data_IF_955418312021
#
_entry.id   IF_955418312021
#
_cell.length_a   1.000
_cell.length_b   1.000
_cell.length_c   1.000
_cell.angle_alpha   90.00
_cell.angle_beta   90.00
_cell.angle_gamma   90.00
#
_symmetry.space_group_name_H-M   'P 1'
#
loop_
_entity.id
_entity.type
_entity.pdbx_description
1 polymer ?
#
# COMPACT_ATOMS: atom_id res chain seq x y z
N UNK A 1 0.70 2.54 6.91
CA UNK A 1 1.32 3.22 5.43
C UNK A 1 0.19 3.87 5.04
N UNK A 2 -1.32 2.92 4.70
CA UNK A 2 -2.48 3.32 3.96
C UNK A 2 -2.58 4.70 4.20
N UNK A 3 -3.52 5.01 5.54
CA UNK A 3 -4.30 5.80 7.01
C UNK A 3 -3.04 7.31 6.31
N UNK A 4 -1.56 6.81 6.88
CA UNK A 4 -1.09 7.80 6.35
C UNK A 4 -1.09 8.81 5.02
N UNK A 5 -1.00 7.53 4.15
CA UNK A 5 -1.28 8.49 2.99
C UNK A 5 -2.61 9.28 2.60
N UNK A 6 -3.63 8.90 2.83
CA UNK A 6 -4.84 9.17 3.20
C UNK A 6 -4.56 10.23 4.39
N UNK A 7 -4.18 10.76 5.19
CA UNK A 7 -3.78 11.83 6.06
C UNK A 7 -3.37 13.17 4.98
N UNK A 8 -2.31 12.57 4.35
CA UNK A 8 -1.47 13.78 3.10
C UNK A 8 -2.86 14.49 2.38
N UNK A 9 -3.32 13.67 1.64
CA UNK A 9 -4.37 13.57 0.50
C UNK A 9 -5.85 14.57 1.51
N UNK A 10 -5.81 14.61 2.60
CA UNK A 10 -7.11 14.70 3.02
C UNK A 10 -6.44 16.31 3.47
N UNK A 11 -5.50 16.25 4.08
CA UNK A 11 -4.66 17.66 4.21
C UNK A 11 -4.42 18.77 2.89
N UNK A 12 -4.33 18.25 1.72
CA UNK A 12 -4.48 18.59 0.60
C UNK A 12 -5.80 18.84 0.11
N UNK A 13 -6.96 18.96 0.62
CA UNK A 13 -8.21 19.20 0.51
C UNK A 13 -9.18 17.75 -0.16
N UNK A 14 -8.41 16.19 -0.75
CA UNK A 14 -9.00 15.92 -1.45
C UNK A 14 -9.94 15.10 -0.45
N UNK A 15 -11.36 14.62 -1.21
CA UNK A 15 -12.01 13.78 -0.70
C UNK A 15 -11.66 12.07 -1.04
N UNK A 16 -12.09 11.45 0.36
CA UNK A 16 -10.84 10.27 0.73
C UNK A 16 -11.81 9.51 1.35
N UNK A 17 -11.60 8.63 0.39
CA UNK A 17 -12.25 6.96 0.83
C UNK A 17 -11.40 6.09 1.41
N UNK A 18 -11.98 5.36 2.31
CA UNK A 18 -10.76 4.03 2.92
C UNK A 18 -11.37 2.91 2.87
N UNK A 19 -10.70 2.01 2.48
CA UNK A 19 -11.48 0.55 2.17
C UNK A 19 -10.43 -0.41 3.61
N UNK A 20 -11.68 -1.31 4.36
CA UNK A 20 -10.91 -1.92 4.57
C UNK A 20 -12.19 -3.08 5.39
N UNK A 21 -11.53 -4.28 6.15
CA UNK A 21 -12.92 -4.74 6.90
C UNK A 21 -13.06 -4.48 8.06
N UNK A 22 -13.05 -3.54 8.84
CA UNK A 22 -13.02 -3.67 10.31
C UNK A 22 -13.85 -1.80 10.47
N UNK A 23 -14.92 -1.88 10.89
CA UNK A 23 -15.58 -0.91 10.61
C UNK A 23 -15.68 0.20 11.68
N UNK A 24 -15.03 -0.03 12.84
CA UNK A 24 -14.07 0.60 13.93
C UNK A 24 -13.14 1.61 13.76
N UNK A 25 -12.42 0.53 12.97
CA UNK A 25 -11.01 1.84 12.05
C UNK A 25 -11.45 2.44 11.10
N UNK A 26 -12.21 2.21 10.57
CA UNK A 26 -12.57 2.86 9.34
C UNK A 26 -13.27 4.29 9.82
N UNK A 27 -14.40 4.16 10.86
CA UNK A 27 -15.11 5.05 11.34
C UNK A 27 -14.03 6.01 12.26
N UNK A 28 -12.64 5.65 13.15
CA UNK A 28 -11.90 6.64 13.52
C UNK A 28 -11.06 6.94 12.59
N UNK A 29 -11.03 6.58 11.28
CA UNK A 29 -10.28 7.06 10.19
C UNK A 29 -10.93 8.21 9.35
N UNK A 30 -12.47 7.88 9.37
CA UNK A 30 -13.32 9.17 8.73
C UNK A 30 -13.00 10.02 9.43
N UNK A 31 -13.35 10.21 10.88
CA UNK A 31 -13.32 11.23 11.78
C UNK A 31 -11.85 11.92 11.73
N UNK A 32 -10.37 11.34 11.74
CA UNK A 32 -9.67 11.62 11.11
C UNK A 32 -9.47 12.64 9.95
N UNK A 33 -9.90 12.07 9.01
CA UNK A 33 -9.52 12.33 7.80
C UNK A 33 -10.36 13.67 7.30
N UNK A 34 -11.45 13.73 7.87
CA UNK A 34 -12.54 14.98 7.85
C UNK A 34 -12.00 16.34 9.03
N UNK A 35 -11.13 15.75 10.11
CA UNK A 35 -10.68 16.65 11.04
C UNK A 35 -9.45 17.32 10.31
N UNK A 36 -8.82 16.46 9.14
CA UNK A 36 -7.40 17.45 8.49
C UNK A 36 -7.91 17.92 7.16
N UNK A 37 -9.24 18.21 6.69
CA UNK A 37 -9.58 19.22 5.90
C UNK A 37 -10.14 18.40 4.40
N UNK A 38 -10.03 16.81 4.45
CA UNK A 38 -11.01 15.96 3.62
C UNK A 38 -12.58 16.95 3.67
N UNK A 39 -13.11 17.52 2.58
CA UNK A 39 -14.26 17.81 2.32
C UNK A 39 -15.68 16.75 2.48
N UNK A 40 -14.93 15.30 1.74
CA UNK A 40 -15.88 14.16 2.03
C UNK A 40 -15.16 12.98 2.40
N UNK A 41 -15.24 12.45 3.52
CA UNK A 41 -14.46 11.17 4.51
C UNK A 41 -14.95 10.16 4.28
N UNK A 42 -14.75 8.78 3.80
CA UNK A 42 -15.88 7.60 3.88
C UNK A 42 -14.99 6.80 4.20
N UNK A 43 -15.69 5.58 4.97
CA UNK A 43 -15.08 4.22 5.47
C UNK A 43 -15.81 3.33 4.56
N UNK A 44 -15.41 2.80 4.23
CA UNK A 44 -16.04 1.29 3.07
C UNK A 44 -15.88 0.00 3.97
N UNK A 45 -16.62 -0.82 4.28
CA UNK A 45 -16.26 -2.36 4.73
C UNK A 45 -16.24 -3.29 3.81
N UNK A 46 -14.74 -3.27 3.32
CA UNK A 46 -14.78 -4.21 1.92
C UNK A 46 -13.86 -5.24 2.21
N UNK A 47 -13.82 -6.41 1.83
CA UNK A 47 -12.87 -7.47 1.52
C UNK A 47 -12.41 -7.23 -0.05
N UNK A 48 -11.52 -7.05 0.06
CA UNK A 48 -10.92 -6.68 -1.56
C UNK A 48 -10.94 -8.45 -2.44
N UNK A 49 -10.60 -9.46 -1.36
CA UNK A 49 -10.79 -10.71 -2.06
C UNK A 49 -12.39 -10.97 -2.32
N UNK A 50 -12.91 -10.56 -1.96
CA UNK A 50 -14.53 -11.02 -2.66
C UNK A 50 -15.18 -9.45 -3.79
N UNK A 51 -14.88 -10.27 -5.04
CA UNK A 51 -15.44 -9.28 -6.39
C UNK A 51 -16.47 -8.75 -6.26
N UNK A 52 -17.72 -9.22 -5.87
CA UNK A 52 -18.71 -8.74 -5.86
C UNK A 52 -18.53 -7.15 -4.65
N UNK A 53 -18.11 -7.49 -3.53
CA UNK A 53 -17.83 -6.24 -2.49
C UNK A 53 -17.23 -5.23 -3.06
N UNK A 54 -15.86 -5.67 -3.67
CA UNK A 54 -15.17 -4.19 -4.77
C UNK A 54 -16.07 -3.58 -5.48
N UNK A 55 -16.83 -4.53 -6.35
CA UNK A 55 -17.79 -4.13 -7.71
C UNK A 55 -18.68 -3.10 -6.93
N UNK A 56 -19.60 -3.28 -6.07
CA UNK A 56 -20.52 -2.57 -5.45
C UNK A 56 -20.07 -1.42 -4.70
N UNK A 57 -18.41 -1.00 -4.12
CA UNK A 57 -17.74 -0.36 -3.21
C UNK A 57 -17.50 0.64 -4.38
N UNK A 58 -17.05 0.47 -5.38
CA UNK A 58 -17.03 1.44 -6.45
C UNK A 58 -17.95 1.78 -7.20
N UNK A 59 -18.85 1.45 -7.11
CA UNK A 59 -20.13 2.05 -7.98
C UNK A 59 -20.64 2.97 -7.17
N UNK A 60 -21.08 2.28 -5.52
CA UNK A 60 -21.04 3.43 -4.29
C UNK A 60 -20.09 4.82 -4.23
N UNK A 61 -19.45 4.44 -4.64
CA UNK A 61 -17.92 5.77 -5.14
C UNK A 61 -18.24 7.25 -5.91
N UNK A 62 -18.64 5.59 -7.29
CA UNK A 62 -19.34 6.50 -9.08
C UNK A 62 -20.48 7.17 -8.82
N UNK A 63 -21.70 6.79 -8.19
CA UNK A 63 -22.70 7.44 -7.70
C UNK A 63 -22.15 8.70 -6.82
N UNK A 64 -21.91 8.74 -5.13
CA UNK A 64 -21.65 9.94 -4.57
C UNK A 64 -20.69 10.77 -5.24
N UNK A 65 -19.80 10.18 -5.98
CA UNK A 65 -18.65 11.41 -6.51
C UNK A 65 -18.89 11.58 -8.36
N UNK A 66 -20.30 11.67 -8.55
CA UNK A 66 -20.13 11.92 -9.83
C UNK A 66 -19.66 10.94 -11.40
N UNK A 67 -19.38 10.00 -10.93
CA UNK A 67 -18.78 8.99 -11.75
C UNK A 67 -17.22 9.25 -11.99
N UNK A 68 -16.01 9.94 -11.14
CA UNK A 68 -14.94 9.89 -11.68
C UNK A 68 -14.29 9.72 -9.89
N UNK A 69 -13.24 9.04 -10.83
CA UNK A 69 -12.13 8.88 -9.42
C UNK A 69 -10.87 9.42 -10.35
N UNK A 70 -9.90 10.18 -9.15
CA UNK A 70 -8.70 10.51 -9.38
C UNK A 70 -7.75 9.97 -9.29
N UNK A 71 -7.33 9.33 -7.98
CA UNK A 71 -6.78 8.75 -7.17
C UNK A 71 -6.96 7.00 -6.73
N UNK A 72 -6.11 6.48 -7.24
CA UNK A 72 -6.22 4.54 -6.80
C UNK A 72 -5.07 4.11 -5.71
N UNK A 73 -4.92 3.76 -4.91
CA UNK A 73 -3.97 3.83 -3.47
C UNK A 73 -3.99 2.50 -3.45
N UNK A 74 -3.12 1.25 -3.75
CA UNK A 74 -3.30 0.08 -3.12
C UNK A 74 -2.35 -0.31 -1.99
N UNK A 75 -2.65 -0.37 -0.75
CA UNK A 75 -1.76 -0.37 0.18
C UNK A 75 -1.60 -1.72 1.13
N UNK A 76 -2.71 -2.17 0.76
CA UNK A 76 -3.08 -4.24 1.55
C UNK A 76 -2.07 -5.36 0.58
N UNK A 77 -1.00 -6.06 1.51
CA UNK A 77 -0.74 -7.05 1.37
C UNK A 77 -0.54 -7.97 2.08
N UNK A 78 -0.04 -9.39 1.35
CA UNK A 78 -0.13 -10.69 2.26
C UNK A 78 0.64 -10.30 3.72
N UNK A 79 0.65 -11.15 4.03
CA UNK A 79 1.43 -11.69 5.69
C UNK A 79 1.63 -12.69 6.11
N UNK A 80 1.59 -13.81 5.05
CA UNK A 80 2.20 -15.02 5.31
C UNK A 80 3.77 -14.56 5.59
N UNK A 81 4.07 -15.27 6.25
CA UNK A 81 5.75 -15.75 7.21
C UNK A 81 5.94 -16.88 7.45
N UNK A 82 7.01 -17.18 7.12
CA UNK A 82 7.36 -18.72 7.29
C UNK A 82 9.19 -19.20 6.37
N UNK A 83 9.95 -20.17 6.75
CA UNK A 83 11.00 -20.25 5.67
C UNK A 83 10.17 -21.23 4.44
N UNK A 84 10.85 -21.35 3.14
CA UNK A 84 10.53 -22.14 2.24
C UNK A 84 10.03 -23.31 2.20
N UNK A 85 10.80 -24.09 3.07
CA UNK A 85 10.13 -25.65 3.83
C UNK A 85 8.77 -25.51 4.19
N UNK A 86 8.40 -24.52 4.82
CA UNK A 86 7.18 -24.31 5.85
C UNK A 86 6.06 -23.91 5.16
N UNK A 87 6.04 -23.17 4.22
CA UNK A 87 4.79 -22.39 3.78
C UNK A 87 4.14 -23.76 2.52
N UNK A 88 3.07 -24.12 3.49
CA UNK A 88 2.41 -24.87 2.64
C UNK A 88 2.07 -24.38 0.92
N UNK A 89 1.40 -24.82 0.25
CA UNK A 89 0.82 -24.56 -1.00
C UNK A 89 -0.37 -23.45 -0.86
N UNK A 90 -1.22 -23.69 -0.02
CA UNK A 90 -2.57 -22.97 0.33
C UNK A 90 -2.02 -21.31 0.80
N UNK A 91 -0.69 -21.12 2.28
CA UNK A 91 -0.25 -20.04 1.72
C UNK A 91 0.60 -18.93 0.89
N UNK A 92 1.04 -19.99 0.05
CA UNK A 92 1.46 -19.41 -1.39
C UNK A 92 0.31 -18.66 -1.93
N UNK A 93 -0.64 -19.33 -2.46
CA UNK A 93 -1.90 -19.02 -2.85
C UNK A 93 -2.73 -17.68 -2.22
N UNK A 94 -2.25 -17.91 -1.29
CA UNK A 94 -2.73 -17.09 -0.39
C UNK A 94 -2.27 -15.83 -0.20
N UNK A 95 -1.00 -15.98 -0.27
CA UNK A 95 -0.27 -14.68 -0.31
C UNK A 95 0.01 -13.88 -1.66
N UNK A 96 -0.74 -14.79 -3.51
CA UNK A 96 -0.53 -14.07 -4.50
C UNK A 96 -2.46 -13.43 -3.97
N UNK A 97 -3.32 -14.05 -3.57
CA UNK A 97 -4.63 -13.77 -3.72
C UNK A 97 -4.45 -12.30 -2.69
N UNK A 98 -3.94 -11.82 -1.55
CA UNK A 98 -3.98 -10.78 -0.74
C UNK A 98 -3.37 -9.51 -1.40
N UNK A 99 -2.12 -10.70 -2.28
CA UNK A 99 -0.75 -9.45 -2.59
C UNK A 99 -0.97 -8.92 -3.96
N UNK A 100 -1.61 -9.68 -4.62
CA UNK A 100 -1.96 -9.20 -5.90
C UNK A 100 -3.47 -8.84 -6.46
N UNK A 101 -4.37 -10.35 -6.23
CA UNK A 101 -5.45 -10.44 -6.86
C UNK A 101 -6.79 -8.98 -6.28
N UNK A 102 -6.38 -8.93 -5.03
CA UNK A 102 -7.46 -7.66 -4.64
C UNK A 102 -6.63 -6.38 -5.15
N UNK A 103 -5.54 -6.41 -5.62
CA UNK A 103 -5.23 -4.81 -6.32
C UNK A 103 -5.79 -5.11 -7.76
N UNK A 104 -5.53 -5.92 -8.41
CA UNK A 104 -5.97 -6.25 -9.87
C UNK A 104 -7.57 -6.27 -9.66
N UNK A 105 -8.12 -7.09 -8.44
CA UNK A 105 -9.55 -6.39 -8.79
C UNK A 105 -10.17 -4.53 -8.60
N UNK A 106 -9.05 -4.28 -7.77
CA UNK A 106 -9.61 -2.87 -7.58
C UNK A 106 -9.59 -1.69 -8.44
N UNK A 107 -8.16 -2.23 -9.32
CA UNK A 107 -7.81 -1.70 -10.57
C UNK A 107 -8.65 -1.82 -11.28
N UNK A 108 -9.03 -2.70 -11.87
CA UNK A 108 -10.15 -3.55 -12.82
C UNK A 108 -11.25 -2.66 -12.94
N UNK A 109 -12.08 -2.38 -11.61
CA UNK A 109 -13.16 -2.20 -11.28
C UNK A 109 -13.19 -0.59 -11.11
N UNK A 110 -12.09 0.02 -10.71
CA UNK A 110 -11.90 1.55 -10.62
C UNK A 110 -11.65 2.36 -12.25
N UNK A 111 -10.87 1.25 -12.90
CA UNK A 111 -10.74 1.99 -14.70
C UNK A 111 -11.71 2.63 -15.33
N UNK A 112 -13.14 2.06 -14.83
CA UNK A 112 -14.22 3.11 -15.56
C UNK A 112 -14.45 4.66 -15.27
N UNK A 113 -14.14 4.72 -13.64
CA UNK A 113 -13.83 6.01 -13.11
C UNK A 113 -12.87 6.86 -13.05
N UNK A 114 -11.68 6.16 -13.54
CA UNK A 114 -10.56 6.49 -13.76
C UNK A 114 -10.09 7.36 -14.94
N UNK A 115 -11.02 6.45 -15.76
CA UNK A 115 -10.86 7.06 -17.60
C UNK A 115 -11.63 8.38 -17.78
N UNK A 116 -12.85 8.64 -16.59
CA UNK A 116 -13.65 9.57 -16.92
C UNK A 116 -12.88 11.20 -16.18
N UNK A 117 -12.14 10.98 -15.36
CA UNK A 117 -11.58 11.95 -15.06
C UNK A 117 -10.02 12.73 -15.47
N UNK A 118 -10.30 14.22 -15.56
CA UNK A 118 -9.39 14.55 -16.41
C UNK A 118 -8.03 14.52 -15.94
N UNK A 119 -7.62 13.34 -15.21
CA UNK A 119 -6.32 12.92 -14.95
C UNK A 119 -6.41 12.04 -13.77
N UNK A 120 -5.74 11.09 -13.86
CA UNK A 120 -5.48 9.88 -13.06
C UNK A 120 -4.72 9.10 -12.21
N UNK A 121 -4.39 8.65 -11.10
CA UNK A 121 -2.75 7.86 -10.70
C UNK A 121 -3.71 6.81 -9.83
N UNK A 122 -2.43 5.65 -10.37
CA UNK A 122 -2.67 4.82 -9.81
C UNK A 122 -1.28 4.27 -8.93
N UNK A 123 -0.98 4.31 -7.50
CA UNK A 123 0.07 4.13 -6.44
C UNK A 123 -0.09 2.46 -5.63
N UNK A 124 0.73 2.11 -6.28
CA UNK A 124 0.54 0.35 -5.57
C UNK A 124 1.89 0.06 -4.54
N UNK A 125 1.71 -0.50 -3.73
CA UNK A 125 2.53 -0.57 -2.76
C UNK A 125 3.42 -1.75 -2.39
N UNK A 126 4.70 -1.89 -2.89
CA UNK A 126 5.68 -3.15 -2.99
C UNK A 126 5.82 -3.43 -1.87
N UNK A 127 7.60 -3.80 -1.71
CA UNK A 127 8.47 -3.94 -0.39
C UNK A 127 9.40 -4.00 -0.78
N UNK A 128 10.51 -3.27 -0.44
CA UNK A 128 11.99 -3.30 -0.19
C UNK A 128 12.56 -4.66 -0.62
N UNK A 129 11.99 -5.62 -0.06
CA UNK A 129 12.13 -6.96 0.01
C UNK A 129 12.21 -7.59 -1.45
N UNK A 130 11.63 -6.95 -2.51
CA UNK A 130 11.53 -7.37 -3.54
C UNK A 130 13.09 -7.52 -4.25
N UNK A 131 13.76 -6.51 -3.92
CA UNK A 131 15.45 -6.22 -4.22
C UNK A 131 16.41 -6.83 -3.03
N UNK A 132 15.93 -6.95 -1.68
CA UNK A 132 16.90 -7.78 -1.15
C UNK A 132 16.00 -8.51 -0.34
N UNK A 133 16.22 -9.63 -0.48
CA UNK A 133 15.41 -11.12 -0.36
C UNK A 133 15.49 -11.31 1.25
N UNK A 134 14.44 -12.12 1.94
CA UNK A 134 14.43 -12.53 3.34
C UNK A 134 13.71 -13.69 3.21
N UNK A 135 14.80 -14.51 3.82
CA UNK A 135 14.62 -16.26 3.92
C UNK A 135 13.11 -16.77 4.77
N UNK A 136 12.49 -15.41 5.68
CA UNK A 136 11.54 -15.68 6.50
C UNK A 136 10.35 -15.49 5.54
N UNK A 137 10.50 -14.73 4.22
CA UNK A 137 9.62 -14.04 3.43
C UNK A 137 9.52 -14.45 2.02
N UNK A 138 9.22 -16.16 1.44
CA UNK A 138 9.28 -16.20 0.40
C UNK A 138 8.49 -16.06 -0.46
N UNK A 139 7.44 -16.41 -0.01
CA UNK A 139 5.96 -16.24 -0.88
C UNK A 139 5.31 -14.55 -0.55
N UNK A 140 5.48 -13.90 0.26
CA UNK A 140 5.49 -12.55 0.72
C UNK A 140 6.07 -11.90 -0.67
N UNK A 141 7.59 -11.74 -0.53
CA UNK A 141 8.54 -11.21 -1.22
C UNK A 141 7.91 -11.99 -2.98
N UNK A 142 7.87 -13.15 -3.02
CA UNK A 142 7.25 -13.74 -4.70
C UNK A 142 5.78 -12.63 -5.06
N UNK A 143 4.96 -12.66 -4.44
CA UNK A 143 3.49 -11.81 -4.17
C UNK A 143 4.44 -10.10 -4.60
N UNK A 144 4.69 -9.68 -3.85
CA UNK A 144 5.40 -8.54 -4.11
C UNK A 144 5.85 -7.84 -5.05
N UNK A 145 6.91 -9.04 -5.40
CA UNK A 145 7.35 -8.62 -7.02
C UNK A 145 6.92 -9.17 -8.78
N UNK A 146 5.56 -10.12 -8.29
CA UNK A 146 4.88 -9.94 -8.86
C UNK A 146 3.71 -8.77 -9.09
N UNK A 147 2.98 -8.82 -7.65
CA UNK A 147 2.65 -6.85 -7.82
C UNK A 147 3.32 -5.81 -8.83
N UNK A 148 4.49 -5.74 -8.83
CA UNK A 148 5.74 -4.64 -9.12
C UNK A 148 5.58 -5.40 -10.86
N UNK A 149 5.97 -6.25 -11.20
CA UNK A 149 5.65 -6.30 -12.39
C UNK A 149 4.23 -6.26 -13.19
N UNK A 150 3.01 -6.24 -12.56
CA UNK A 150 2.01 -6.12 -13.12
C UNK A 150 1.64 -4.65 -13.41
N UNK A 151 2.34 -3.79 -11.82
CA UNK A 151 2.17 -2.13 -11.85
C UNK A 151 3.06 -1.82 -13.41
N UNK A 152 4.03 -2.54 -13.62
CA UNK A 152 4.67 -2.02 -14.67
C UNK A 152 3.92 -2.32 -16.09
N UNK A 153 3.34 -3.29 -16.06
CA UNK A 153 2.52 -3.60 -17.23
C UNK A 153 1.08 -2.75 -17.20
N UNK A 154 0.58 -2.46 -16.16
CA UNK A 154 -0.46 -1.50 -16.09
C UNK A 154 -0.23 -0.40 -16.57
N UNK A 155 1.34 0.60 -16.02
CA UNK A 155 1.67 1.44 -16.93
C UNK A 155 1.95 1.57 -18.12
N UNK A 156 2.01 0.59 -18.93
CA UNK A 156 2.30 0.48 -20.16
C UNK A 156 0.86 0.82 -21.30
N UNK A 157 -0.11 -0.09 -20.61
CA UNK A 157 -1.28 -0.79 -21.01
C UNK A 157 -2.30 0.84 -20.82
N UNK A 158 -1.90 1.51 -19.65
CA UNK A 158 -2.56 2.83 -19.45
C UNK A 158 -2.16 3.88 -20.22
N UNK A 159 -0.67 4.23 -20.28
CA UNK A 159 -0.08 5.43 -20.80
C UNK A 159 -0.90 6.11 -21.87
N UNK A 160 -1.40 5.50 -22.77
CA UNK A 160 -2.36 6.17 -23.68
C UNK A 160 -3.48 6.85 -22.92
N UNK A 161 -4.04 6.68 -21.70
CA UNK A 161 -5.15 6.87 -21.20
C UNK A 161 -4.35 7.67 -20.33
N UNK A 162 -3.26 8.08 -20.06
CA UNK A 162 -2.85 9.25 -19.25
C UNK A 162 -2.84 8.88 -17.96
N UNK A 163 -3.26 7.50 -17.66
CA UNK A 163 -3.28 7.05 -16.19
C UNK A 163 -1.66 6.89 -15.74
N UNK A 164 -1.50 7.81 -14.82
CA UNK A 164 0.28 7.35 -14.73
C UNK A 164 0.28 5.95 -13.09
N UNK A 165 1.06 4.79 -13.21
CA UNK A 165 1.14 3.55 -12.49
C UNK A 165 2.09 4.00 -12.14
N UNK A 166 2.65 3.85 -10.47
CA UNK A 166 3.83 4.13 -9.60
C UNK A 166 3.74 2.82 -8.51
N UNK A 167 4.96 2.54 -7.92
CA UNK A 167 5.05 1.66 -7.11
C UNK A 167 5.81 2.26 -6.18
N UNK A 168 5.18 2.07 -4.96
CA UNK A 168 6.48 2.48 -3.47
C UNK A 168 6.42 1.48 -3.21
N UNK A 169 8.09 1.32 -2.99
CA UNK A 169 8.37 -0.18 -1.92
C UNK A 169 8.93 0.57 -0.31
N UNK A 170 8.77 0.36 0.14
CA UNK A 170 8.69 1.05 1.60
C UNK A 170 10.09 0.08 2.39
N UNK A 171 10.51 0.00 3.05
CA UNK A 171 11.82 -0.57 3.68
C UNK A 171 10.93 -0.86 5.21
N UNK A 172 11.66 -1.15 6.60
CA UNK A 172 11.60 -1.99 7.75
C UNK A 172 10.92 -0.48 8.64
N UNK A 173 9.27 -0.49 8.33
CA UNK A 173 8.44 0.89 9.05
C UNK A 173 7.76 0.22 10.11
N UNK A 174 7.68 1.37 10.96
CA UNK A 174 7.02 0.89 12.05
C UNK A 174 5.48 0.67 12.26
N UNK A 175 5.06 -0.30 11.44
CA UNK A 175 3.43 -0.38 11.23
C UNK A 175 3.04 -1.31 12.74
N UNK A 176 1.70 -1.46 12.52
CA UNK A 176 1.13 -2.10 13.89
C UNK A 176 1.60 -3.57 13.81
N UNK A 177 1.84 -4.35 12.95
CA UNK A 177 2.34 -5.06 12.26
C UNK A 177 3.84 -5.75 13.06
N UNK A 178 4.60 -4.64 12.56
CA UNK A 178 6.07 -4.75 13.03
C UNK A 178 6.05 -4.28 14.51
N UNK A 179 5.69 -3.34 14.47
CA UNK A 179 5.49 -3.06 16.35
C UNK A 179 5.20 -4.22 17.04
N UNK A 180 4.00 -4.85 16.73
CA UNK A 180 3.05 -6.05 17.57
C UNK A 180 4.14 -7.37 17.50
N UNK A 181 4.92 -7.53 16.08
CA UNK A 181 6.05 -8.16 16.17
C UNK A 181 7.12 -8.06 16.90
N UNK A 182 7.39 -6.65 17.17
CA UNK A 182 9.01 -6.33 17.74
C UNK A 182 8.00 -6.43 19.56
N UNK A 183 7.36 -6.35 20.06
CA UNK A 183 6.70 -7.16 21.35
C UNK A 183 6.34 -7.95 21.39
N UNK A 184 6.27 -8.33 20.49
CA UNK A 184 6.31 -10.31 20.66
C UNK A 184 7.78 -10.93 21.10
N UNK A 185 8.88 -10.54 20.94
CA UNK A 185 10.21 -10.85 21.04
C UNK A 185 10.59 -9.63 22.33
N UNK A 186 9.79 -8.85 22.74
CA UNK A 186 10.21 -8.16 24.09
C UNK A 186 10.70 -7.09 24.03
N UNK A 187 10.93 -6.48 22.52
CA UNK A 187 11.47 -5.26 22.26
C UNK A 187 10.68 -3.72 21.62
N UNK A 188 10.51 -2.98 22.30
CA UNK A 188 9.28 -1.74 22.35
C UNK A 188 9.86 -1.66 20.83
N UNK A 189 8.68 -1.79 20.47
CA UNK A 189 8.40 -1.40 18.76
C UNK A 189 8.05 -0.24 18.28
N UNK A 190 7.89 0.46 19.24
CA UNK A 190 7.59 1.79 18.90
C UNK A 190 8.57 3.12 18.86
N UNK A 191 9.88 2.58 19.32
CA UNK A 191 10.70 3.36 19.49
C UNK A 191 11.26 2.68 18.16
N UNK A 192 11.94 3.48 17.03
CA UNK A 192 12.16 2.80 15.99
C UNK A 192 13.59 2.78 15.59
N UNK A 193 14.42 3.17 16.66
CA UNK A 193 16.24 2.50 16.61
C UNK A 193 15.83 1.58 17.01
N UNK A 194 15.10 1.06 17.85
CA UNK A 194 15.11 -0.80 19.03
C UNK A 194 14.15 -1.39 18.14
N UNK A 195 13.51 -0.91 17.33
CA UNK A 195 12.98 -1.81 16.63
C UNK A 195 13.79 -2.34 15.24
N UNK A 196 14.54 -1.05 14.57
CA UNK A 196 15.76 -1.25 13.65
C UNK A 196 16.55 -2.97 14.57
N UNK A 197 17.38 -2.17 15.59
CA UNK A 197 18.13 -3.53 16.35
C UNK A 197 17.37 -5.01 16.24
N UNK A 198 16.11 -4.66 16.94
CA UNK A 198 15.17 -6.21 16.83
C UNK A 198 15.66 -7.08 15.24
N UNK A 199 15.14 -5.84 14.45
CA UNK A 199 15.23 -6.32 13.00
C UNK A 199 16.39 -6.61 12.17
N UNK A 200 17.40 -6.06 12.63
CA UNK A 200 18.89 -6.35 12.39
C UNK A 200 19.45 -7.69 12.77
N UNK A 201 19.05 -7.81 14.58
CA UNK A 201 19.62 -9.23 15.63
C UNK A 201 18.21 -10.27 14.61
N UNK A 202 17.37 -10.24 14.25
CA UNK A 202 16.68 -11.45 14.00
C UNK A 202 16.42 -11.75 12.44
N UNK A 203 16.49 -11.03 11.98
CA UNK A 203 16.61 -10.78 10.39
C UNK A 203 17.91 -10.47 9.26
N UNK A 204 18.84 -9.93 10.37
CA UNK A 204 20.01 -9.26 9.58
C UNK A 204 20.06 -8.75 7.81
N UNK A 205 18.94 -7.63 8.16
CA UNK A 205 18.70 -7.05 7.31
C UNK A 205 18.81 -5.37 7.93
N UNK A 206 20.08 -4.82 8.19
CA UNK A 206 19.35 -3.10 8.70
C UNK A 206 19.78 -2.27 7.45
N UNK A 207 18.83 -1.39 7.71
CA UNK A 207 19.20 0.23 6.76
C UNK A 207 20.15 0.44 6.92
N UNK A 208 20.53 1.85 6.00
CA UNK A 208 21.46 2.54 6.11
C UNK A 208 21.27 3.61 7.03
N UNK A 209 20.47 3.48 7.56
CA UNK A 209 19.58 4.78 8.47
C UNK A 209 19.34 3.51 9.88
N UNK A 210 19.76 4.08 11.23
CA UNK A 210 19.60 3.48 11.72
C UNK A 210 18.85 3.09 12.66
N UNK A 211 17.34 3.46 12.30
CA UNK A 211 16.16 3.30 12.56
C UNK A 211 15.18 2.87 11.68
N UNK A 212 14.35 2.09 12.36
CA UNK A 212 13.21 1.81 11.48
C UNK A 212 12.05 3.32 10.59
N UNK A 213 12.01 3.25 9.34
CA UNK A 213 11.07 4.34 8.68
C UNK A 213 9.74 4.58 9.89
N UNK A 214 9.09 5.65 9.61
CA UNK A 214 7.54 5.88 10.27
C UNK A 214 6.45 5.68 9.21
N UNK A 215 5.59 5.22 9.82
CA UNK A 215 4.26 5.33 8.26
C UNK A 215 4.08 6.63 7.64
N UNK A 216 4.64 7.92 8.28
CA UNK A 216 4.27 9.79 8.12
C UNK A 216 5.25 9.84 7.00
N UNK A 217 6.55 8.88 7.09
CA UNK A 217 7.44 9.10 6.37
C UNK A 217 7.21 8.46 4.60
N UNK A 218 6.61 7.82 4.84
CA UNK A 218 5.67 7.22 3.44
C UNK A 218 4.88 7.88 2.77
N UNK A 219 3.72 8.32 4.00
CA UNK A 219 2.35 9.05 3.37
C UNK A 219 2.86 10.17 2.02
N UNK A 220 4.05 10.75 2.14
CA UNK A 220 4.14 11.88 1.67
C UNK A 220 4.98 11.72 0.30
N UNK A 221 5.40 10.62 0.04
CA UNK A 221 5.96 10.05 -1.13
C UNK A 221 4.76 9.62 -1.79
N UNK A 222 3.57 8.91 -1.48
CA UNK A 222 2.63 8.27 -2.04
C UNK A 222 2.12 9.20 -2.59
N UNK A 223 1.86 10.10 -1.54
CA UNK A 223 0.42 11.25 -1.91
C UNK A 223 1.22 12.43 -3.00
N UNK A 224 2.27 12.47 -3.21
CA UNK A 224 3.57 13.19 -4.65
C UNK A 224 2.75 12.20 -5.93
N UNK A 225 3.54 11.00 -5.82
CA UNK A 225 2.76 10.34 -6.97
C UNK A 225 1.59 10.00 -7.32
N UNK A 226 0.43 9.88 -5.99
CA UNK A 226 -0.55 10.20 -6.72
C UNK A 226 -1.29 11.87 -6.67
N UNK A 227 -0.42 12.82 -7.00
CA UNK A 227 -0.77 14.11 -7.19
C UNK A 227 -0.46 14.63 -8.01
N UNK A 228 -1.13 15.82 -8.94
CA UNK A 228 -0.82 16.34 -10.08
C UNK A 228 0.51 16.98 -10.61
N UNK A 229 1.16 17.23 -9.14
CA UNK A 229 2.58 17.38 -9.64
C UNK A 229 3.38 16.68 -9.83
N UNK A 230 2.91 15.05 -9.93
CA UNK A 230 3.09 14.12 -10.88
C UNK A 230 3.17 14.41 -12.10
N UNK A 231 3.17 14.80 -12.91
CA UNK A 231 2.86 14.64 -14.46
C UNK A 231 3.61 13.55 -15.27
N UNK A 232 4.96 13.50 -15.10
CA UNK A 232 5.55 12.49 -16.12
C UNK A 232 6.16 11.21 -15.61
N UNK A 233 6.27 11.16 -14.22
CA UNK A 233 6.53 9.95 -13.88
C UNK A 233 5.62 8.24 -13.83
N UNK A 234 6.11 7.68 -14.83
CA UNK A 234 4.53 6.62 -14.95
C UNK A 234 5.76 5.22 -15.12
N UNK A 235 5.58 4.04 -14.27
CA UNK A 235 6.09 3.09 -14.11
C UNK A 235 7.32 2.41 -13.52
N UNK A 236 7.46 3.72 -12.54
CA UNK A 236 8.90 3.40 -11.57
C UNK A 236 8.14 2.63 -10.35
N UNK A 237 9.41 2.20 -9.92
CA UNK A 237 9.40 1.81 -8.32
C UNK A 237 10.46 2.46 -7.40
N UNK A 238 9.69 3.41 -6.35
CA UNK A 238 10.88 4.57 -5.44
C UNK A 238 10.36 3.53 -3.87
N UNK A 239 11.71 3.38 -3.74
CA UNK A 239 12.20 2.84 -2.63
C UNK A 239 12.34 3.91 -1.62
N UNK A 240 11.52 3.59 -0.72
CA UNK A 240 11.18 4.57 0.49
C UNK A 240 12.07 3.74 1.54
N UNK A 241 13.10 3.08 2.08
CA UNK A 241 13.58 2.06 3.03
C UNK A 241 14.81 2.59 4.42
N UNK A 242 15.44 3.97 3.43
CA UNK A 242 16.44 4.11 4.57
C UNK A 242 17.76 3.85 4.01
N UNK A 243 17.52 3.28 2.60
CA UNK A 243 18.63 2.05 2.18
C UNK A 243 18.72 0.91 2.43
N UNK A 244 18.00 0.56 2.72
CA UNK A 244 18.22 -1.23 2.79
C UNK A 244 18.24 -1.69 1.67
N UNK A 245 17.94 -1.43 0.24
CA UNK A 245 18.21 -2.38 -1.14
C UNK A 245 19.58 -1.94 -1.62
N UNK A 246 20.84 -0.99 -0.51
CA UNK A 246 21.81 -1.18 -1.41
C UNK A 246 22.52 -1.94 -0.31
N UNK A 247 22.32 -2.71 0.74
CA UNK A 247 23.56 -3.41 1.43
C UNK A 247 23.54 -5.00 1.00
#
# INVERSE_FOLDING_TARGET
MGLATARCLAEDGARVAVIGRTQDALDSAVVDLAGRGSPDALGLVVDIGDATQVEKAFADLGERWGGELNVLINTVGPGAAGSFEDLTDDQWLQSVEDGVLGMVRCVRTALPLLRKAQWARIVNFSAHSTQRQSVMLPAYTAAKSMLTSVSKNLSLSLAKDEILVNVVSPGSIASESLVGWAESVGVDGHDPYRLMEAIDKHFGHPAHMPRAGLPQEIGPVAAFLASRRNSYMTGANINVDGGSDFT
#
